data_IF_745177187699
#
_entry.id   IF_745177187699
#
_cell.length_a   1.000
_cell.length_b   1.000
_cell.length_c   1.000
_cell.angle_alpha   90.00
_cell.angle_beta   90.00
_cell.angle_gamma   90.00
#
_symmetry.space_group_name_H-M   'P 1'
#
loop_
_entity.id
_entity.type
_entity.pdbx_description
1 polymer ?
#
# COMPACT_ATOMS: atom_id res chain seq x y z
N UNK A 1 -18.29 -10.51 18.96
CA UNK A 1 -18.67 -11.14 17.16
C UNK A 1 -20.05 -10.50 17.29
N UNK A 2 -21.52 -10.65 18.04
CA UNK A 2 -22.71 -10.23 17.95
C UNK A 2 -22.62 -8.50 17.77
N UNK A 3 -22.10 -8.41 18.59
CA UNK A 3 -22.36 -7.01 18.60
C UNK A 3 -21.60 -6.32 17.77
N UNK A 4 -20.40 -6.38 16.99
CA UNK A 4 -19.80 -6.24 16.16
C UNK A 4 -20.43 -5.99 14.95
N UNK A 5 -21.40 -7.04 14.46
CA UNK A 5 -22.43 -6.95 13.07
C UNK A 5 -23.19 -5.86 13.56
N UNK A 6 -23.18 -5.80 14.20
CA UNK A 6 -24.62 -4.43 14.71
C UNK A 6 -24.37 -3.06 14.23
N UNK A 7 -22.35 -3.05 14.21
CA UNK A 7 -22.20 -1.21 13.96
C UNK A 7 -22.09 -1.03 12.60
N UNK A 8 -22.40 0.19 12.55
CA UNK A 8 -22.06 1.16 11.02
C UNK A 8 -21.15 0.70 10.64
N UNK A 9 -20.48 0.98 11.66
CA UNK A 9 -18.46 1.24 10.73
C UNK A 9 -17.83 -0.43 10.63
N UNK A 10 -18.69 -1.24 10.81
CA UNK A 10 -18.49 -3.17 10.44
C UNK A 10 -18.34 -3.00 9.18
N UNK A 11 -19.94 -2.84 8.90
CA UNK A 11 -20.14 -2.86 7.54
C UNK A 11 -19.72 -1.78 6.48
N UNK A 12 -19.71 -0.61 6.69
CA UNK A 12 -18.16 0.40 5.90
C UNK A 12 -17.05 -0.24 5.72
N UNK A 13 -17.02 -0.78 6.30
CA UNK A 13 -15.18 -1.74 6.22
C UNK A 13 -15.45 -2.97 5.44
N UNK A 14 -16.69 -3.56 5.59
CA UNK A 14 -16.80 -4.69 4.44
C UNK A 14 -16.67 -4.17 3.46
N UNK A 15 -18.03 -3.15 2.64
CA UNK A 15 -17.79 -2.18 1.70
C UNK A 15 -16.83 -1.90 0.94
N UNK A 16 -16.12 -0.96 1.96
CA UNK A 16 -14.88 -0.73 1.53
C UNK A 16 -13.86 -1.85 0.76
N UNK A 17 -13.62 -3.35 1.39
CA UNK A 17 -12.94 -4.29 1.13
C UNK A 17 -13.53 -4.34 -0.56
N UNK A 18 -14.92 -4.32 -0.45
CA UNK A 18 -15.25 -5.46 -1.61
C UNK A 18 -15.28 -4.03 -2.66
N UNK A 19 -15.04 -2.91 -2.74
CA UNK A 19 -15.26 -2.15 -3.47
C UNK A 19 -13.80 -1.63 -3.91
N UNK A 20 -12.87 -1.33 -3.11
CA UNK A 20 -11.18 -1.56 -3.25
C UNK A 20 -11.34 -2.67 -4.38
N UNK A 21 -11.19 -3.79 -3.64
CA UNK A 21 -10.84 -5.18 -4.42
C UNK A 21 -11.30 -5.28 -6.17
N UNK A 22 -13.09 -4.77 -6.04
CA UNK A 22 -13.09 -4.38 -7.81
C UNK A 22 -12.14 -3.64 -8.25
N UNK A 23 -11.55 -2.30 -7.59
CA UNK A 23 -11.07 -1.72 -8.08
C UNK A 23 -9.64 -1.86 -8.63
N UNK A 24 -8.95 -2.60 -7.34
CA UNK A 24 -8.05 -3.39 -7.29
C UNK A 24 -7.74 -4.74 -9.05
N UNK A 25 -8.63 -5.48 -9.14
CA UNK A 25 -8.15 -6.60 -9.77
C UNK A 25 -8.56 -5.99 -11.03
N UNK A 26 -9.85 -5.14 -11.40
CA UNK A 26 -10.18 -4.78 -12.43
C UNK A 26 -8.71 -3.50 -13.13
N UNK A 27 -7.88 -2.85 -12.24
CA UNK A 27 -7.20 -2.01 -12.99
C UNK A 27 -5.70 -2.99 -13.19
N UNK A 28 -5.50 -3.72 -12.15
CA UNK A 28 -4.06 -4.61 -12.37
C UNK A 28 -4.62 -5.17 -13.54
N UNK A 29 -5.38 -6.77 -13.54
CA UNK A 29 -5.98 -7.44 -14.65
C UNK A 29 -5.89 -7.00 -16.02
N UNK A 30 -6.74 -5.50 -16.37
CA UNK A 30 -7.10 -4.84 -17.45
C UNK A 30 -5.74 -4.63 -18.03
N UNK A 31 -4.47 -3.82 -17.11
CA UNK A 31 -3.33 -3.03 -17.53
C UNK A 31 -2.44 -4.43 -17.82
N UNK A 32 -2.52 -5.65 -17.63
CA UNK A 32 -1.89 -6.37 -18.50
C UNK A 32 -2.17 -7.22 -19.32
N UNK A 33 -3.70 -7.13 -19.47
CA UNK A 33 -4.42 -7.42 -21.22
C UNK A 33 -4.30 -6.38 -21.99
N UNK A 34 -4.36 -5.24 -21.67
CA UNK A 34 -4.02 -4.05 -22.21
C UNK A 34 -2.60 -4.17 -23.28
N UNK A 35 -1.65 -4.47 -22.58
CA UNK A 35 -0.41 -4.58 -23.20
C UNK A 35 0.04 -5.30 -24.65
N UNK A 36 -1.68 -6.48 -24.68
CA UNK A 36 -1.57 -7.38 -25.58
C UNK A 36 -2.41 -7.32 -27.08
N UNK A 37 -3.22 -6.07 -26.91
CA UNK A 37 -3.51 -5.29 -27.76
C UNK A 37 -3.26 -4.75 -28.89
N UNK A 38 -2.28 -3.85 -28.95
CA UNK A 38 -1.17 -3.04 -30.20
C UNK A 38 -0.66 -4.14 -30.27
N UNK A 39 0.00 -4.66 -29.67
CA UNK A 39 0.27 -6.08 -30.70
C UNK A 39 -0.11 -7.04 -31.57
N UNK A 40 -1.75 -6.92 -31.76
CA UNK A 40 -2.37 -7.46 -32.52
C UNK A 40 -1.76 -6.88 -34.10
N UNK A 41 -2.17 -5.76 -34.33
CA UNK A 41 -1.81 -4.60 -35.41
C UNK A 41 -0.04 -5.21 -35.69
N UNK A 42 0.71 -5.07 -35.55
CA UNK A 42 2.12 -5.53 -35.80
C UNK A 42 2.32 -7.16 -35.76
N UNK A 43 2.03 -7.75 -36.46
CA UNK A 43 2.43 -9.00 -36.98
C UNK A 43 3.66 -9.61 -36.53
N UNK A 44 4.20 -9.02 -35.92
CA UNK A 44 5.31 -9.23 -34.88
C UNK A 44 4.41 -10.79 -33.63
N UNK A 45 4.43 -12.03 -34.21
CA UNK A 45 4.39 -12.77 -32.99
C UNK A 45 5.31 -12.93 -32.22
N UNK A 46 4.77 -12.71 -30.72
CA UNK A 46 5.28 -13.12 -29.74
C UNK A 46 6.41 -11.61 -29.06
N UNK A 47 5.92 -10.63 -28.75
CA UNK A 47 6.02 -9.65 -28.11
C UNK A 47 5.94 -10.44 -26.71
N UNK A 48 6.51 -10.41 -25.77
CA UNK A 48 6.46 -10.94 -24.41
C UNK A 48 5.95 -10.36 -23.27
N UNK A 49 5.04 -10.23 -22.47
CA UNK A 49 4.65 -9.84 -21.38
C UNK A 49 5.03 -8.92 -20.87
N UNK A 50 5.39 -7.54 -20.63
CA UNK A 50 5.90 -6.28 -19.96
C UNK A 50 5.75 -6.39 -18.55
N UNK A 51 6.73 -7.79 -17.61
CA UNK A 51 6.22 -8.11 -16.80
C UNK A 51 6.63 -6.62 -15.96
N UNK A 52 7.07 -5.90 -16.30
CA UNK A 52 7.99 -4.41 -14.98
C UNK A 52 6.36 -3.86 -14.67
N UNK A 53 5.67 -3.68 -16.36
CA UNK A 53 4.63 -2.64 -16.56
C UNK A 53 3.14 -3.52 -15.33
N UNK A 54 3.16 -4.61 -15.30
CA UNK A 54 2.28 -5.57 -14.93
C UNK A 54 2.75 -5.08 -13.40
N UNK A 55 4.09 -5.59 -12.74
CA UNK A 55 4.21 -5.66 -11.19
C UNK A 55 4.03 -4.08 -10.92
N UNK A 56 4.53 -3.44 -11.61
CA UNK A 56 3.80 -1.49 -11.31
C UNK A 56 2.15 -1.56 -11.16
N UNK A 57 1.76 -2.10 -11.93
CA UNK A 57 0.13 -1.95 -11.98
C UNK A 57 -0.33 -2.73 -10.96
N UNK A 58 0.13 -3.56 -10.49
CA UNK A 58 -0.40 -4.40 -9.27
C UNK A 58 0.06 -3.64 -8.30
N UNK A 59 1.24 -3.26 -7.81
CA UNK A 59 1.67 -2.89 -6.76
C UNK A 59 1.23 -1.41 -6.68
N UNK A 60 0.92 -0.41 -7.59
CA UNK A 60 0.26 0.79 -7.49
C UNK A 60 -1.23 0.99 -7.07
N UNK A 61 -1.78 -0.02 -7.61
CA UNK A 61 -3.13 0.07 -7.24
C UNK A 61 -3.28 -0.50 -5.93
N UNK A 62 -2.65 -1.40 -5.69
CA UNK A 62 -2.51 -1.71 -4.04
C UNK A 62 -2.22 -0.26 -3.18
N UNK A 63 -1.02 0.61 -3.71
CA UNK A 63 -1.00 1.47 -3.03
C UNK A 63 -1.61 2.46 -2.78
N UNK A 64 -2.06 3.01 -3.82
CA UNK A 64 -3.17 3.66 -4.27
C UNK A 64 -4.95 3.52 -3.05
N UNK A 65 -5.19 2.36 -3.19
CA UNK A 65 -6.28 1.85 -2.49
C UNK A 65 -5.92 1.78 -0.64
N UNK A 66 -4.89 1.40 -0.87
CA UNK A 66 -4.84 1.13 0.67
C UNK A 66 -4.80 2.65 1.57
N UNK A 67 -3.65 3.65 0.78
CA UNK A 67 -4.14 4.86 1.19
C UNK A 67 -5.51 5.74 0.66
N UNK A 68 -6.77 4.71 0.10
CA UNK A 68 -7.68 5.37 0.05
C UNK A 68 -8.76 4.58 0.64
N UNK A 69 -8.66 3.64 1.00
CA UNK A 69 -9.40 2.88 2.28
C UNK A 69 -8.43 2.37 3.24
N UNK A 70 -7.62 2.32 3.58
CA UNK A 70 -7.20 2.26 4.64
C UNK A 70 -7.64 2.59 6.55
N UNK A 71 -7.87 3.90 6.47
CA UNK A 71 -8.58 4.60 7.16
C UNK A 71 -10.14 3.87 7.70
N UNK A 72 -10.26 2.90 6.80
CA UNK A 72 -11.67 2.97 6.86
C UNK A 72 -12.21 0.91 7.40
N UNK A 73 -11.42 0.00 6.52
CA UNK A 73 -11.28 -1.11 6.32
C UNK A 73 -9.71 -1.81 6.78
N UNK A 74 -9.12 -0.98 6.87
CA UNK A 74 -7.51 -1.57 7.51
C UNK A 74 -6.65 -1.96 5.31
N UNK A 75 -7.44 -1.62 4.18
CA UNK A 75 -6.90 -2.01 3.24
C UNK A 75 -6.69 -3.67 3.08
N UNK A 76 -6.80 -4.53 3.37
CA UNK A 76 -6.55 -6.01 3.48
C UNK A 76 -6.16 -6.29 2.20
N UNK A 77 -7.33 -6.34 1.37
CA UNK A 77 -7.39 -6.84 -0.30
C UNK A 77 -7.36 -8.37 -0.69
N UNK A 78 -6.31 -8.84 0.12
CA UNK A 78 -6.45 -10.01 0.26
C UNK A 78 -6.31 -10.99 1.46
N UNK A 79 -6.79 -11.91 0.93
CA UNK A 79 -7.31 -13.41 2.26
C UNK A 79 -6.11 -13.43 2.45
N UNK A 80 -4.56 -13.91 2.18
CA UNK A 80 -3.60 -14.08 2.60
C UNK A 80 -3.18 -13.28 3.72
N UNK A 81 -3.81 -12.09 3.44
CA UNK A 81 -3.29 -10.61 4.63
C UNK A 81 -4.13 -10.85 5.57
N UNK A 82 -5.60 -10.88 5.30
CA UNK A 82 -6.49 -11.18 6.32
C UNK A 82 -6.05 -12.37 7.44
N UNK A 83 -5.59 -13.01 6.79
CA UNK A 83 -5.31 -14.45 7.75
C UNK A 83 -4.21 -13.71 8.57
N UNK A 84 -3.18 -12.95 7.92
CA UNK A 84 -2.02 -12.87 8.35
C UNK A 84 -2.50 -11.93 9.77
N UNK A 85 -3.68 -11.39 9.25
CA UNK A 85 -3.51 -9.80 10.48
C UNK A 85 -4.31 -10.93 11.67
N UNK A 86 -5.36 -12.07 11.04
CA UNK A 86 -6.09 -12.89 12.02
C UNK A 86 -5.08 -13.55 13.01
N UNK A 87 -3.99 -14.05 12.20
CA UNK A 87 -3.28 -14.74 13.35
C UNK A 87 -2.48 -14.07 14.20
N UNK A 88 -2.06 -12.89 13.71
CA UNK A 88 -1.27 -11.84 14.26
C UNK A 88 -2.10 -11.16 15.80
N UNK A 89 -3.61 -11.90 16.01
CA UNK A 89 -4.36 -11.03 16.63
C UNK A 89 -5.29 -9.88 16.54
N UNK A 90 -4.72 -9.03 15.48
CA UNK A 90 -5.28 -7.37 15.21
C UNK A 90 -6.86 -7.48 14.73
N UNK A 91 -7.22 -8.65 14.19
CA UNK A 91 -8.90 -8.86 14.05
C UNK A 91 -9.73 -9.49 14.29
N UNK A 92 -10.90 -9.35 14.10
CA UNK A 92 -11.90 -10.91 15.00
C UNK A 92 -11.81 -11.84 13.25
N UNK A 93 -12.75 -12.95 14.15
CA UNK A 93 -12.97 -13.83 12.91
C UNK A 93 -14.22 -13.40 12.62
N UNK A 94 -14.52 -12.98 12.73
CA UNK A 94 -16.20 -12.26 12.09
C UNK A 94 -15.68 -11.30 11.34
N UNK A 95 -14.63 -10.49 11.49
CA UNK A 95 -14.48 -9.76 10.41
C UNK A 95 -13.30 -10.25 9.15
N UNK A 96 -12.35 -10.89 9.89
CA UNK A 96 -11.60 -12.14 8.97
C UNK A 96 -12.60 -12.34 7.71
N UNK A 97 -13.68 -13.27 8.27
CA UNK A 97 -14.72 -13.67 7.38
C UNK A 97 -15.44 -13.65 6.17
N UNK A 98 -15.70 -12.25 6.98
CA UNK A 98 -16.59 -10.82 6.34
C UNK A 98 -15.82 -10.27 4.60
N UNK A 99 -14.23 -10.17 5.41
CA UNK A 99 -13.55 -9.45 4.62
C UNK A 99 -13.04 -10.89 3.35
N UNK A 100 -12.96 -11.95 3.73
CA UNK A 100 -12.86 -12.67 2.45
C UNK A 100 -13.60 -12.85 1.85
N UNK A 101 -14.75 -13.07 2.36
CA UNK A 101 -15.91 -13.06 1.35
C UNK A 101 -15.97 -11.65 0.12
N UNK A 102 -15.81 -10.90 1.03
CA UNK A 102 -16.08 -9.50 0.27
C UNK A 102 -15.41 -9.09 -0.71
N UNK A 103 -13.89 -9.75 -0.86
CA UNK A 103 -12.46 -9.91 -1.53
C UNK A 103 -12.84 -10.72 -2.84
N UNK A 104 -13.28 -12.04 -2.25
CA UNK A 104 -13.92 -12.55 -3.52
C UNK A 104 -15.09 -12.67 -4.41
N UNK A 105 -16.08 -12.13 -3.81
CA UNK A 105 -17.16 -11.22 -4.79
C UNK A 105 -16.73 -10.04 -5.20
N UNK A 106 -15.87 -9.47 -4.83
CA UNK A 106 -15.42 -8.10 -5.64
C UNK A 106 -14.08 -8.81 -6.70
N UNK A 107 -13.77 -9.47 -6.83
CA UNK A 107 -12.35 -10.24 -7.51
C UNK A 107 -13.43 -10.40 -8.64
N UNK A 108 -14.49 -11.62 -8.42
CA UNK A 108 -15.48 -11.86 -9.86
C UNK A 108 -16.28 -10.78 -10.15
N UNK A 109 -16.65 -9.80 -9.74
CA UNK A 109 -17.40 -8.69 -10.12
C UNK A 109 -16.36 -7.96 -11.15
N UNK A 110 -15.20 -7.95 -10.41
CA UNK A 110 -13.67 -7.08 -11.17
C UNK A 110 -13.98 -7.82 -12.57
N UNK A 111 -13.87 -9.06 -12.73
CA UNK A 111 -13.09 -9.74 -14.15
C UNK A 111 -14.52 -10.22 -14.44
N UNK A 112 -15.77 -10.23 -14.39
CA UNK A 112 -16.75 -10.49 -14.90
C UNK A 112 -16.84 -9.05 -15.87
N UNK A 113 -16.38 -7.77 -15.30
CA UNK A 113 -16.82 -6.36 -15.77
C UNK A 113 -15.64 -6.36 -17.17
N UNK A 114 -14.55 -7.01 -16.86
CA UNK A 114 -13.54 -6.67 -17.38
C UNK A 114 -13.51 -7.94 -19.00
N UNK A 115 -14.04 -9.16 -18.34
CA UNK A 115 -14.71 -9.84 -19.70
C UNK A 115 -15.44 -9.28 -20.43
N UNK A 116 -16.20 -8.49 -19.82
CA UNK A 116 -17.52 -7.95 -20.87
C UNK A 116 -16.79 -6.84 -21.82
N UNK A 117 -15.68 -5.78 -20.81
CA UNK A 117 -14.84 -5.20 -22.00
C UNK A 117 -14.12 -5.51 -22.84
N UNK A 118 -13.08 -6.61 -22.90
CA UNK A 118 -12.13 -7.44 -23.59
C UNK A 118 -12.84 -8.70 -24.03
N UNK A 119 -13.93 -8.36 -24.45
CA UNK A 119 -14.85 -9.87 -24.98
C UNK A 119 -14.16 -9.85 -26.75
N UNK A 120 -13.65 -9.44 -27.09
CA UNK A 120 -13.33 -8.73 -28.57
C UNK A 120 -12.02 -9.69 -28.59
N UNK A 121 -10.85 -9.50 -27.62
CA UNK A 121 -9.79 -10.00 -27.35
C UNK A 121 -9.56 -11.63 -27.30
N UNK A 122 -8.87 -12.49 -28.68
CA UNK A 122 -9.06 -13.73 -28.75
C UNK A 122 -7.90 -14.24 -27.48
N UNK A 123 -8.06 -15.32 -26.96
CA UNK A 123 -7.78 -16.42 -26.16
C UNK A 123 -7.33 -15.95 -24.54
N UNK A 124 -8.14 -14.90 -24.06
CA UNK A 124 -8.35 -14.07 -23.13
C UNK A 124 -8.75 -14.79 -22.24
N UNK A 125 -7.19 -14.97 -20.80
CA UNK A 125 -7.01 -16.02 -19.91
C UNK A 125 -7.93 -14.52 -18.92
N UNK A 126 -8.02 -13.41 -19.02
CA UNK A 126 -8.25 -12.62 -17.59
C UNK A 126 -7.56 -12.52 -17.04
N UNK A 127 -6.05 -12.42 -17.08
CA UNK A 127 -4.85 -12.86 -15.87
C UNK A 127 -4.95 -14.05 -14.89
N UNK A 128 -5.75 -15.12 -15.69
CA UNK A 128 -5.91 -16.27 -14.62
C UNK A 128 -4.64 -16.68 -14.40
N UNK A 129 -4.39 -16.95 -12.92
CA UNK A 129 -2.83 -18.20 -12.55
C UNK A 129 -2.95 -19.12 -13.02
N UNK A 130 -1.81 -19.78 -13.74
CA UNK A 130 -1.21 -20.76 -14.38
C UNK A 130 0.24 -21.63 -13.79
N UNK A 131 0.45 -22.44 -13.97
CA UNK A 131 1.91 -23.00 -13.78
C UNK A 131 2.31 -22.43 -14.97
N UNK A 132 3.27 -22.05 -15.45
CA UNK A 132 4.19 -21.68 -16.48
C UNK A 132 4.88 -23.35 -17.07
N UNK A 133 4.71 -23.43 -18.32
CA UNK A 133 5.18 -24.45 -18.93
C UNK A 133 7.09 -24.99 -18.35
N UNK A 134 7.13 -26.39 -17.75
CA UNK A 134 8.33 -27.04 -16.86
C UNK A 134 8.38 -26.72 -15.30
N UNK A 135 6.83 -25.82 -15.02
CA UNK A 135 6.96 -25.31 -13.58
C UNK A 135 6.06 -26.50 -12.91
N UNK A 136 6.39 -27.11 -11.68
CA UNK A 136 5.37 -28.17 -11.24
C UNK A 136 4.98 -27.76 -10.15
N UNK A 137 3.95 -28.55 -9.79
CA UNK A 137 3.36 -27.83 -8.50
C UNK A 137 4.19 -27.38 -7.45
N UNK A 138 4.78 -28.57 -6.71
CA UNK A 138 5.76 -27.72 -5.85
C UNK A 138 6.74 -26.72 -5.85
N UNK A 139 7.24 -26.51 -7.05
CA UNK A 139 8.01 -25.25 -6.96
C UNK A 139 6.94 -23.88 -7.41
N UNK A 140 5.72 -24.09 -7.86
CA UNK A 140 4.85 -23.14 -7.87
C UNK A 140 4.31 -22.95 -6.54
N UNK A 141 4.26 -24.12 -5.55
CA UNK A 141 3.88 -23.95 -4.32
C UNK A 141 4.98 -22.98 -3.56
N UNK A 142 6.07 -23.21 -3.53
CA UNK A 142 7.38 -22.59 -3.11
C UNK A 142 7.25 -21.26 -3.23
N UNK A 143 7.14 -20.98 -4.60
CA UNK A 143 6.84 -19.40 -5.49
C UNK A 143 5.88 -18.51 -4.64
N UNK A 144 4.78 -19.14 -4.64
CA UNK A 144 3.20 -18.72 -3.84
C UNK A 144 3.71 -18.46 -2.03
N UNK A 145 4.27 -19.23 -1.36
CA UNK A 145 4.67 -19.24 0.06
C UNK A 145 5.56 -17.77 -0.06
N UNK A 146 6.65 -17.85 -0.45
CA UNK A 146 7.86 -17.33 -0.14
C UNK A 146 7.18 -15.20 -0.89
N UNK A 147 6.39 -15.54 -2.30
CA UNK A 147 5.84 -14.32 -2.40
C UNK A 147 5.08 -13.21 -1.23
N UNK A 148 3.82 -14.07 -0.34
CA UNK A 148 3.61 -14.05 -0.24
C UNK A 148 4.06 -13.59 1.40
N UNK A 149 5.13 -14.69 1.73
CA UNK A 149 6.13 -14.17 2.95
C UNK A 149 6.10 -12.91 3.18
N UNK A 150 7.22 -12.43 1.68
CA UNK A 150 7.65 -11.31 2.15
C UNK A 150 6.53 -9.70 1.91
N UNK A 151 5.48 -10.45 1.40
CA UNK A 151 4.35 -9.15 1.33
C UNK A 151 3.58 -9.03 2.52
N UNK A 152 3.55 -10.64 3.20
CA UNK A 152 2.88 -10.04 4.90
C UNK A 152 3.56 -9.97 5.41
N UNK A 153 4.98 -9.88 5.84
CA UNK A 153 5.85 -9.27 6.68
C UNK A 153 5.61 -7.98 6.45
N UNK A 154 5.65 -7.38 5.01
CA UNK A 154 5.77 -5.67 5.14
C UNK A 154 4.57 -5.18 5.57
N UNK A 155 3.85 -5.77 5.58
CA UNK A 155 1.87 -5.61 5.79
C UNK A 155 1.80 -5.31 7.76
N UNK A 156 2.88 -6.07 8.13
CA UNK A 156 2.91 -6.34 9.54
C UNK A 156 4.03 -5.41 10.05
N UNK A 157 4.99 -5.42 9.46
CA UNK A 157 5.94 -4.23 10.04
C UNK A 157 5.70 -2.76 9.85
N UNK A 158 4.61 -2.45 8.22
CA UNK A 158 4.49 -1.15 8.11
C UNK A 158 2.86 -0.77 9.25
N UNK A 159 2.03 -1.74 9.72
CA UNK A 159 1.05 -1.62 10.49
C UNK A 159 1.13 -1.77 12.06
N UNK A 160 2.67 -1.97 12.52
CA UNK A 160 2.86 -2.04 13.84
C UNK A 160 2.99 -0.79 14.25
N UNK A 161 1.67 -0.55 15.14
CA UNK A 161 1.83 0.41 15.94
C UNK A 161 2.64 1.06 16.78
N UNK A 162 3.71 0.41 17.19
CA UNK A 162 4.79 0.45 17.79
C UNK A 162 5.90 1.37 17.24
N UNK A 163 5.71 1.13 15.47
CA UNK A 163 6.58 1.90 15.25
C UNK A 163 6.43 3.75 14.71
N UNK A 164 7.41 4.73 14.92
CA UNK A 164 7.00 5.59 14.81
C UNK A 164 7.94 6.78 13.14
N UNK A 165 8.08 5.47 12.81
CA UNK A 165 9.87 6.03 12.08
C UNK A 165 9.08 5.74 9.95
N UNK A 166 7.35 5.65 10.58
CA UNK A 166 6.63 4.99 8.92
C UNK A 166 6.38 6.70 8.16
N UNK A 167 6.25 7.51 9.29
CA UNK A 167 5.89 9.28 8.28
C UNK A 167 4.76 8.97 7.24
N UNK A 168 3.60 7.75 7.31
CA UNK A 168 2.68 7.79 6.14
C UNK A 168 3.29 6.73 5.05
N UNK A 169 4.15 6.09 5.10
CA UNK A 169 4.84 5.82 3.49
C UNK A 169 4.49 4.33 3.71
N UNK A 170 3.59 3.36 4.70
CA UNK A 170 2.99 2.09 4.88
C UNK A 170 2.30 1.82 3.31
N UNK A 171 1.55 2.52 2.77
CA UNK A 171 0.57 2.04 1.77
C UNK A 171 1.34 1.89 0.45
N UNK A 172 2.61 2.81 0.18
CA UNK A 172 3.46 2.95 -0.66
C UNK A 172 4.16 1.69 -0.38
N UNK A 173 4.72 1.48 0.91
CA UNK A 173 5.75 0.51 0.76
C UNK A 173 4.77 -0.85 0.77
N UNK A 174 3.39 -1.40 1.05
CA UNK A 174 2.90 -2.53 0.83
C UNK A 174 2.57 -2.78 -1.06
N UNK A 175 2.82 -1.60 -1.34
CA UNK A 175 2.10 -1.50 -2.58
C UNK A 175 3.55 -2.08 -3.38
N UNK A 176 4.72 -1.36 -3.20
CA UNK A 176 6.25 -1.57 -3.87
C UNK A 176 6.29 -3.45 -3.16
N UNK A 177 5.75 -3.95 -2.32
CA UNK A 177 5.90 -5.20 -1.81
C UNK A 177 4.86 -6.17 -2.58
N UNK A 178 3.85 -5.79 -3.12
CA UNK A 178 3.22 -6.20 -4.08
C UNK A 178 3.86 -5.96 -5.86
N UNK A 179 4.52 -5.49 -5.98
CA UNK A 179 5.38 -5.20 -7.26
C UNK A 179 6.20 -6.04 -7.17
N UNK A 180 7.05 -6.35 -5.87
CA UNK A 180 8.24 -7.03 -5.77
C UNK A 180 7.91 -8.63 -5.71
N UNK A 181 6.45 -8.91 -5.43
CA UNK A 181 5.90 -10.78 -5.35
C UNK A 181 5.40 -10.54 -7.12
N UNK A 182 5.30 -9.44 -7.76
CA UNK A 182 5.23 -10.08 -9.37
C UNK A 182 6.15 -10.12 -9.91
N UNK A 183 7.74 -9.47 -9.85
CA UNK A 183 8.56 -9.34 -10.20
C UNK A 183 9.55 -10.74 -10.13
N UNK A 184 8.89 -11.35 -9.13
CA UNK A 184 9.69 -12.94 -8.65
C UNK A 184 8.70 -13.96 -9.43
N UNK A 185 7.21 -13.63 -9.40
CA UNK A 185 6.69 -14.48 -9.49
C UNK A 185 5.36 -14.95 -10.84
N UNK A 186 5.98 -13.79 -11.75
CA UNK A 186 4.76 -13.51 -12.60
C UNK A 186 5.59 -15.16 -13.77
N UNK A 187 6.97 -15.09 -14.04
CA UNK A 187 7.48 -16.07 -14.59
C UNK A 187 7.30 -17.70 -14.16
N UNK A 188 6.90 -17.57 -13.53
CA UNK A 188 6.45 -19.03 -12.39
C UNK A 188 5.31 -19.69 -12.32
N UNK A 189 4.04 -18.75 -11.90
CA UNK A 189 2.81 -18.75 -11.62
C UNK A 189 1.44 -17.64 -12.00
N UNK A 190 2.36 -16.50 -12.79
CA UNK A 190 1.57 -15.40 -13.07
C UNK A 190 1.26 -14.49 -12.02
N UNK A 191 1.90 -14.95 -10.91
CA UNK A 191 2.01 -14.51 -9.54
C UNK A 191 0.38 -14.68 -8.99
N UNK A 192 -0.01 -15.26 -8.20
CA UNK A 192 -1.22 -15.62 -7.20
C UNK A 192 -1.07 -14.29 -6.10
N UNK A 193 -0.07 -14.35 -5.14
CA UNK A 193 0.03 -13.88 -3.85
C UNK A 193 -1.11 -13.53 -2.93
N UNK A 194 -2.28 -13.71 -3.71
CA UNK A 194 -3.91 -13.33 -3.15
C UNK A 194 -4.68 -14.08 -3.84
N UNK A 195 -5.28 -15.21 -2.94
CA UNK A 195 -6.46 -16.07 -2.94
C UNK A 195 -7.66 -15.21 -4.21
N UNK A 196 -8.53 -14.47 -3.50
CA UNK A 196 -8.88 -13.90 -4.13
C UNK A 196 -9.14 -12.97 -5.10
N UNK A 197 -7.98 -12.91 -5.91
CA UNK A 197 -7.47 -12.07 -7.37
C UNK A 197 -7.58 -13.35 -7.99
N UNK A 198 -6.79 -14.61 -7.78
CA UNK A 198 -6.81 -15.76 -8.39
C UNK A 198 -8.17 -16.34 -8.41
N UNK A 199 -8.82 -16.51 -7.20
CA UNK A 199 -10.07 -16.82 -7.37
C UNK A 199 -11.01 -16.67 -8.77
N UNK A 200 -11.21 -14.93 -8.59
CA UNK A 200 -12.11 -14.20 -9.74
C UNK A 200 -11.60 -14.95 -10.80
N UNK A 201 -10.40 -14.52 -11.12
CA UNK A 201 -10.54 -15.20 -12.72
C UNK A 201 -10.90 -16.61 -12.86
N UNK A 202 -10.40 -17.32 -12.11
CA UNK A 202 -10.36 -18.78 -12.22
C UNK A 202 -12.37 -19.39 -12.17
N UNK A 203 -12.97 -18.24 -11.91
CA UNK A 203 -14.46 -18.41 -11.70
C UNK A 203 -15.07 -18.21 -12.99
N UNK A 204 -14.73 -16.95 -13.49
CA UNK A 204 -15.21 -16.01 -14.67
C UNK A 204 -14.03 -16.82 -15.86
N UNK A 205 -13.39 -17.88 -15.89
CA UNK A 205 -13.22 -18.23 -16.65
C UNK A 205 -13.45 -20.01 -16.68
N UNK A 206 -13.98 -20.31 -15.97
CA UNK A 206 -13.89 -21.56 -15.18
C UNK A 206 -13.26 -22.73 -15.47
N UNK A 207 -11.89 -22.15 -15.04
CA UNK A 207 -10.65 -23.33 -14.69
C UNK A 207 -10.33 -22.83 -13.70
N UNK A 208 -10.22 -24.44 -12.86
CA UNK A 208 -9.22 -24.84 -11.64
C UNK A 208 -8.26 -25.32 -11.86
N UNK A 209 -7.41 -25.22 -12.58
CA UNK A 209 -6.30 -26.39 -12.82
C UNK A 209 -5.07 -25.47 -11.44
N UNK A 210 -5.15 -26.50 -10.77
CA UNK A 210 -3.57 -26.34 -10.04
C UNK A 210 -3.85 -25.04 -8.89
N UNK A 211 -5.48 -24.65 -9.12
CA UNK A 211 -6.31 -23.20 -8.32
C UNK A 211 -5.88 -23.12 -6.63
N UNK A 212 -5.74 -25.05 -6.11
CA UNK A 212 -5.19 -25.27 -4.46
C UNK A 212 -4.23 -24.30 -4.14
N UNK A 213 -3.17 -24.40 -5.47
CA UNK A 213 -1.81 -23.75 -5.12
C UNK A 213 -1.95 -21.94 -4.24
N UNK A 214 -2.58 -21.46 -5.62
CA UNK A 214 -2.88 -19.90 -4.96
C UNK A 214 -3.66 -19.54 -3.90
N UNK A 215 -4.11 -20.88 -3.11
CA UNK A 215 -5.19 -20.53 -1.86
C UNK A 215 -3.64 -21.21 -0.94
N UNK A 216 -3.02 -22.52 -0.81
CA UNK A 216 -2.38 -23.09 0.06
C UNK A 216 -1.25 -22.66 0.14
N UNK A 217 -0.17 -21.84 -0.76
CA UNK A 217 0.77 -21.10 -0.94
C UNK A 217 0.60 -20.20 -0.11
N UNK A 218 -0.61 -18.90 -0.68
CA UNK A 218 -0.35 -17.47 0.21
C UNK A 218 -0.76 -17.77 1.80
N UNK A 219 -1.38 -18.75 1.85
CA UNK A 219 -1.74 -18.81 3.33
C UNK A 219 -0.83 -19.29 4.00
N UNK A 220 0.50 -20.35 3.62
CA UNK A 220 1.33 -21.20 4.52
C UNK A 220 2.50 -19.90 5.03
N UNK A 221 2.39 -18.83 3.59
CA UNK A 221 3.23 -17.82 3.28
C UNK A 221 2.97 -16.42 4.57
N UNK A 222 1.57 -16.31 4.71
CA UNK A 222 0.88 -15.67 5.65
C UNK A 222 1.24 -15.61 7.22
N UNK A 223 1.07 -17.24 7.20
CA UNK A 223 1.20 -17.62 8.57
C UNK A 223 3.08 -17.58 8.78
N UNK A 224 3.74 -18.16 7.76
CA UNK A 224 4.90 -17.79 8.29
C UNK A 224 5.46 -16.29 8.65
N UNK A 225 5.12 -15.63 7.57
CA UNK A 225 5.36 -14.14 8.00
C UNK A 225 4.96 -14.08 9.60
N UNK A 226 3.57 -14.43 10.06
CA UNK A 226 3.38 -14.07 11.31
C UNK A 226 3.98 -14.75 12.24
N UNK A 227 4.30 -15.61 11.89
CA UNK A 227 5.77 -16.51 13.32
C UNK A 227 7.00 -15.59 13.00
N UNK A 228 7.57 -15.18 11.66
CA UNK A 228 8.40 -14.37 11.97
C UNK A 228 8.33 -13.05 12.71
N UNK A 229 7.41 -12.11 12.13
CA UNK A 229 6.64 -10.98 12.71
C UNK A 229 7.20 -11.15 13.97
N UNK A 230 6.09 -11.55 14.58
CA UNK A 230 5.80 -11.40 16.27
C UNK A 230 6.31 -12.81 16.86
N UNK A 231 6.86 -13.34 16.58
CA UNK A 231 7.70 -13.89 17.79
C UNK A 231 9.11 -13.97 17.67
N UNK A 232 9.63 -13.81 16.41
CA UNK A 232 11.33 -13.31 16.00
C UNK A 232 11.75 -12.06 15.98
N UNK A 233 10.88 -11.36 15.15
CA UNK A 233 11.80 -10.32 14.99
C UNK A 233 10.81 -8.90 15.73
N UNK A 234 9.71 -8.89 15.80
CA UNK A 234 9.13 -7.82 17.02
C UNK A 234 8.58 -8.48 17.78
N UNK A 235 9.04 -9.59 18.91
CA UNK A 235 8.01 -10.23 19.72
C UNK A 235 6.97 -9.07 20.70
N UNK A 236 6.23 -9.04 20.55
CA UNK A 236 4.70 -8.52 21.73
C UNK A 236 5.25 -9.08 22.88
N UNK A 237 5.20 -8.06 24.13
CA UNK A 237 4.96 -8.44 25.47
C UNK A 237 4.31 -8.92 25.62
N UNK A 238 2.89 -8.99 25.40
CA UNK A 238 1.60 -9.18 26.40
C UNK A 238 1.35 -10.21 26.00
N UNK A 239 0.68 -11.54 26.78
CA UNK A 239 0.24 -12.49 27.20
C UNK A 239 -0.53 -12.99 25.84
N UNK A 240 -0.17 -14.29 25.05
CA UNK A 240 -0.96 -14.86 24.18
C UNK A 240 -2.51 -14.77 24.60
N UNK A 241 -2.33 -15.39 25.70
CA UNK A 241 -3.96 -15.54 25.82
C UNK A 241 -4.89 -14.19 26.15
N UNK A 242 -4.12 -12.99 26.44
CA UNK A 242 -5.00 -11.68 26.20
C UNK A 242 -5.30 -10.97 24.75
N UNK A 243 -4.49 -11.60 23.92
CA UNK A 243 -4.23 -11.30 22.67
C UNK A 243 -5.35 -11.86 21.88
N UNK A 244 -5.41 -13.66 21.88
CA UNK A 244 -6.47 -14.26 21.31
C UNK A 244 -7.67 -13.72 21.94
N UNK A 245 -8.18 -12.57 22.58
CA UNK A 245 -9.43 -12.24 23.29
C UNK A 245 -10.15 -11.31 22.01
N UNK A 246 -8.83 -10.63 21.05
CA UNK A 246 -9.57 -9.96 20.03
C UNK A 246 -9.89 -11.00 18.92
N UNK A 247 -10.68 -11.84 18.72
CA UNK A 247 -10.66 -12.98 17.82
C UNK A 247 -12.32 -12.90 18.12
N UNK A 248 -12.08 -13.03 19.65
CA UNK A 248 -13.97 -12.94 19.70
C UNK A 248 -14.83 -11.71 20.10
N UNK A 249 -13.64 -10.78 20.69
CA UNK A 249 -14.06 -9.25 21.19
C UNK A 249 -14.18 -8.43 19.89
N UNK A 250 -13.36 -8.27 19.05
CA UNK A 250 -13.40 -7.68 17.80
C UNK A 250 -12.52 -6.32 18.97
N UNK A 251 -12.16 -6.16 20.08
CA UNK A 251 -11.76 -4.72 20.56
C UNK A 251 -10.20 -5.57 20.62
N UNK A 252 -9.50 -4.48 19.70
CA UNK A 252 -7.74 -4.25 20.05
C UNK A 252 -7.69 -3.67 21.26
N UNK A 253 -6.86 -3.99 22.19
CA UNK A 253 -6.39 -3.41 23.21
C UNK A 253 -5.94 -2.14 22.61
N UNK A 254 -6.36 -0.79 23.33
CA UNK A 254 -6.04 0.30 22.82
C UNK A 254 -4.49 0.03 24.05
N UNK A 255 -3.47 0.24 23.18
CA UNK A 255 -2.44 0.27 24.40
C UNK A 255 -2.14 1.61 25.11
N UNK A 256 -2.18 1.75 26.11
CA UNK A 256 -1.98 2.87 27.02
C UNK A 256 -0.73 3.20 26.65
N UNK A 257 -0.42 4.16 25.56
CA UNK A 257 0.97 4.69 25.44
C UNK A 257 1.11 5.73 27.27
N UNK A 258 2.41 4.82 27.67
CA UNK A 258 2.55 5.55 28.74
C UNK A 258 2.45 7.09 28.83
N UNK A 259 2.75 7.35 29.78
CA UNK A 259 1.98 9.28 29.75
C UNK A 259 3.56 10.20 29.58
N UNK A 260 4.34 9.78 28.88
CA UNK A 260 5.04 10.27 29.04
C UNK A 260 5.09 10.63 27.22
N UNK A 261 4.32 9.59 25.91
CA UNK A 261 4.63 9.87 24.82
C UNK A 261 3.53 11.35 24.54
N UNK A 262 2.28 11.23 25.65
CA UNK A 262 1.31 12.57 25.30
C UNK A 262 1.48 13.97 24.68
N UNK A 263 2.77 13.99 25.34
CA UNK A 263 3.51 15.60 25.68
C UNK A 263 4.14 16.02 23.89
N UNK A 264 4.51 14.55 23.48
CA UNK A 264 5.37 14.85 21.96
C UNK A 264 4.39 15.11 20.87
N UNK A 265 2.97 15.01 21.11
CA UNK A 265 2.08 15.98 19.93
C UNK A 265 2.10 17.23 19.98
N UNK A 266 2.93 17.83 19.27
CA UNK A 266 2.87 19.40 19.00
C UNK A 266 1.43 19.46 18.75
N UNK A 267 0.53 20.00 19.48
CA UNK A 267 -0.69 20.93 19.06
C UNK A 267 -0.30 21.30 17.92
N UNK A 268 -0.53 20.95 16.50
CA UNK A 268 -0.62 22.15 15.41
C UNK A 268 -2.10 22.87 16.18
N UNK A 269 -2.25 24.08 17.15
CA UNK A 269 -3.25 24.85 17.29
C UNK A 269 -3.14 25.95 16.28
N UNK A 270 -3.78 25.87 15.46
CA UNK A 270 -4.13 27.29 14.07
C UNK A 270 -3.65 28.45 14.98
N UNK A 271 -2.59 29.26 14.84
CA UNK A 271 -2.80 30.62 15.27
C UNK A 271 -3.40 31.26 14.09
N UNK A 272 -4.93 31.37 14.32
CA UNK A 272 -5.94 31.98 13.47
C UNK A 272 -6.00 33.26 14.40
N UNK A 273 -5.37 34.24 14.19
CA UNK A 273 -5.39 35.77 14.39
C UNK A 273 -6.36 36.01 13.32
N UNK A 274 -8.31 36.93 13.48
CA UNK A 274 -8.92 36.34 12.82
C UNK A 274 -9.11 37.74 11.76
N UNK A 275 -7.75 38.26 11.25
CA UNK A 275 -7.36 39.47 11.13
C UNK A 275 -6.75 39.42 9.07
N UNK A 276 -5.71 38.39 8.75
CA UNK A 276 -5.17 38.07 7.52
C UNK A 276 -5.07 36.42 7.28
N UNK A 277 -6.13 36.11 6.11
CA UNK A 277 -5.86 35.09 5.97
C UNK A 277 -4.66 34.28 4.61
N UNK A 278 -3.52 34.45 5.21
CA UNK A 278 -2.63 33.65 4.34
C UNK A 278 -2.11 32.64 4.61
N UNK A 279 -2.51 31.49 3.39
CA UNK A 279 -2.37 29.93 3.99
C UNK A 279 -0.63 30.11 3.38
N UNK A 280 0.06 29.77 4.83
CA UNK A 280 2.13 29.48 4.58
C UNK A 280 2.06 27.97 4.70
N UNK A 281 2.52 27.10 3.61
CA UNK A 281 2.98 25.90 3.97
C UNK A 281 4.20 25.60 4.25
N UNK A 282 4.72 25.54 5.56
CA UNK A 282 6.40 25.08 5.94
C UNK A 282 6.50 23.44 5.64
N UNK A 283 7.19 23.06 5.25
CA UNK A 283 8.03 21.75 5.36
C UNK A 283 9.29 21.80 6.04
N UNK A 284 8.57 20.65 7.57
CA UNK A 284 9.53 21.21 8.61
C UNK A 284 10.59 19.75 8.22
N UNK A 285 11.54 20.11 8.64
CA UNK A 285 12.63 18.84 8.28
C UNK A 285 13.04 18.41 9.97
N UNK A 286 12.64 17.50 10.71
CA UNK A 286 13.48 17.70 11.80
C UNK A 286 14.86 17.65 12.22
N UNK A 287 15.33 18.65 13.03
CA UNK A 287 17.07 18.61 13.41
C UNK A 287 17.18 17.85 14.42
N UNK A 288 18.41 17.22 14.81
CA UNK A 288 18.18 16.83 16.42
C UNK A 288 18.32 17.23 17.25
N UNK A 289 17.68 17.05 18.46
CA UNK A 289 17.85 18.15 19.42
C UNK A 289 19.11 18.06 20.19
N UNK A 290 20.00 18.86 20.58
CA UNK A 290 21.29 18.71 21.28
C UNK A 290 21.06 18.45 23.05
N UNK A 291 22.20 17.69 23.50
CA UNK A 291 22.21 17.43 24.67
C UNK A 291 22.77 18.36 25.52
N UNK A 292 21.91 18.68 26.52
CA UNK A 292 21.96 19.43 27.45
C UNK A 292 23.07 19.11 28.68
N UNK A 293 24.22 19.43 28.19
CA UNK A 293 25.16 19.72 29.16
C UNK A 293 26.57 20.52 28.57
N UNK A 294 26.60 21.68 29.31
CA UNK A 294 27.20 23.06 29.75
C UNK A 294 26.80 24.31 29.24
N UNK A 295 27.32 24.99 30.15
CA UNK A 295 27.61 26.47 30.64
C UNK A 295 28.37 27.30 29.54
N UNK A 296 27.43 27.80 28.33
CA UNK A 296 28.38 29.55 28.34
C UNK A 296 27.40 29.80 27.20
N UNK A 297 26.97 31.46 27.05
CA UNK A 297 26.54 32.03 26.81
C UNK A 297 26.55 32.29 24.86
N UNK A 298 26.33 32.13 24.32
CA UNK A 298 25.85 32.68 22.77
C UNK A 298 25.38 32.52 21.94
N UNK A 299 24.59 33.06 21.53
CA UNK A 299 23.33 33.47 20.00
C UNK A 299 22.57 32.43 19.10
N UNK A 300 21.22 32.17 19.22
CA UNK A 300 21.40 30.86 18.65
C UNK A 300 21.54 31.32 17.21
N UNK A 301 22.07 30.48 16.18
CA UNK A 301 21.96 30.57 14.29
C UNK A 301 20.75 30.22 14.43
N UNK A 302 19.94 30.77 13.75
CA UNK A 302 18.63 30.52 13.09
C UNK A 302 18.80 29.67 11.51
N UNK A 303 18.78 28.84 11.72
CA UNK A 303 18.67 28.01 10.45
C UNK A 303 17.64 28.60 9.01
N UNK A 304 17.95 28.84 8.12
CA UNK A 304 17.41 29.57 6.71
C UNK A 304 16.46 28.59 5.92
N UNK A 305 15.50 28.69 6.17
CA UNK A 305 14.48 27.22 5.48
C UNK A 305 13.79 28.24 4.11
N UNK A 306 13.93 27.85 2.92
CA UNK A 306 13.29 28.89 2.32
C UNK A 306 11.57 28.75 2.61
N UNK A 307 10.92 29.46 2.67
CA UNK A 307 9.26 29.81 2.63
C UNK A 307 8.61 30.33 1.48
N UNK A 308 8.21 29.33 0.96
CA UNK A 308 6.97 30.05 -0.36
C UNK A 308 5.78 29.85 0.30
N UNK A 309 5.60 31.29 -0.25
CA UNK A 309 3.82 32.10 -0.01
C UNK A 309 3.17 32.24 -1.43
N UNK A 310 1.68 31.98 -1.38
CA UNK A 310 0.60 32.08 -2.39
C UNK A 310 0.13 33.13 -1.93
N UNK A 311 0.08 34.25 -3.00
CA UNK A 311 -0.86 35.23 -3.19
C UNK A 311 -1.22 35.63 -4.65
N UNK A 312 -2.56 35.72 -4.88
CA UNK A 312 -2.95 36.06 -6.17
C UNK A 312 -3.28 34.81 -6.90
N UNK A 313 -2.78 33.72 -6.84
CA UNK A 313 -2.50 32.42 -7.71
C UNK A 313 -1.22 32.31 -8.13
N UNK A 314 -0.33 32.93 -7.25
CA UNK A 314 1.05 32.78 -7.97
C UNK A 314 2.15 32.87 -6.65
N UNK A 315 2.79 31.87 -6.64
CA UNK A 315 3.92 31.48 -5.41
C UNK A 315 5.22 32.44 -5.40
N UNK A 316 5.29 32.69 -4.42
CA UNK A 316 6.54 33.98 -4.24
C UNK A 316 7.53 33.54 -3.03
N UNK A 317 8.66 33.56 -3.45
CA UNK A 317 9.74 33.15 -2.15
C UNK A 317 9.52 34.49 -1.21
N UNK A 318 9.71 34.13 -0.08
CA UNK A 318 9.94 35.51 1.43
C UNK A 318 10.86 36.14 1.42
N UNK A 319 10.89 37.32 1.49
CA UNK A 319 11.55 38.50 1.09
C UNK A 319 13.03 38.26 1.85
N UNK A 320 12.70 37.89 3.24
CA UNK A 320 13.81 37.70 4.47
C UNK A 320 15.08 37.04 3.51
N UNK A 321 15.40 36.73 2.53
CA UNK A 321 16.52 36.57 1.99
C UNK A 321 17.34 37.44 1.12
N UNK A 322 16.73 38.58 0.85
CA UNK A 322 17.22 39.96 0.39
C UNK A 322 17.48 40.91 1.14
N UNK A 323 18.18 40.57 2.53
CA UNK A 323 18.74 41.61 3.44
C UNK A 323 20.47 41.11 4.15
N UNK A 324 20.93 40.03 3.25
CA UNK A 324 22.24 39.83 2.83
C UNK A 324 22.80 39.81 1.47
N UNK A 325 23.53 40.95 1.25
CA UNK A 325 24.45 40.91 -0.24
C UNK A 325 25.35 40.52 -0.35
N UNK A 326 25.07 39.25 -1.03
CA UNK A 326 25.99 38.02 -1.74
C UNK A 326 25.45 37.61 -2.98
N UNK A 327 25.52 38.26 -4.26
CA UNK A 327 25.66 37.62 -5.33
C UNK A 327 26.29 36.27 -5.50
N UNK A 328 25.48 35.05 -5.30
CA UNK A 328 25.84 33.91 -5.91
C UNK A 328 25.31 33.96 -7.79
N UNK A 329 25.89 33.76 -8.60
CA UNK A 329 25.06 33.60 -9.70
C UNK A 329 25.17 32.33 -9.85
N UNK A 330 23.28 32.02 -10.15
CA UNK A 330 22.89 30.68 -10.62
C UNK A 330 23.54 30.82 -11.89
N UNK A 331 24.18 29.41 -12.26
CA UNK A 331 24.60 28.82 -13.48
C UNK A 331 23.22 28.89 -14.70
N UNK A 332 23.79 29.61 -15.89
CA UNK A 332 22.72 29.13 -16.86
C UNK A 332 22.28 28.14 -17.25
N UNK A 333 22.96 27.28 -16.99
CA UNK A 333 22.39 25.78 -17.49
C UNK A 333 21.36 25.08 -16.75
N UNK A 334 21.02 25.70 -15.93
CA UNK A 334 20.05 24.83 -14.59
C UNK A 334 18.91 25.55 -15.01
N UNK A 335 18.62 27.20 -15.38
CA UNK A 335 17.79 27.83 -15.68
C UNK A 335 16.65 27.31 -16.40
N UNK A 336 17.29 27.23 -17.97
CA UNK A 336 17.42 26.02 -19.36
C UNK A 336 16.32 25.29 -19.54
N UNK A 337 16.88 24.03 -18.62
CA UNK A 337 16.31 22.99 -18.30
C UNK A 337 14.70 22.75 -18.05
N UNK A 338 14.91 23.72 -16.99
CA UNK A 338 13.06 24.20 -15.76
C UNK A 338 12.23 24.51 -17.13
N UNK A 339 12.83 25.46 -18.10
CA UNK A 339 11.82 26.38 -19.15
C UNK A 339 11.28 25.21 -19.96
N UNK A 340 12.09 24.41 -20.55
CA UNK A 340 11.39 23.22 -21.19
C UNK A 340 11.01 22.42 -20.61
N UNK A 341 11.20 21.98 -19.73
CA UNK A 341 9.83 21.10 -18.72
C UNK A 341 8.55 21.76 -18.70
N UNK A 342 8.58 23.00 -18.09
CA UNK A 342 7.58 23.63 -17.82
C UNK A 342 6.38 24.05 -18.86
N UNK A 343 7.06 23.98 -20.47
CA UNK A 343 6.32 23.90 -21.36
C UNK A 343 5.48 25.28 -22.32
N UNK A 344 6.62 26.37 -21.82
CA UNK A 344 5.93 27.88 -22.04
C UNK A 344 6.99 27.97 -23.13
N UNK A 345 6.97 27.88 -24.37
CA UNK A 345 7.09 28.24 -25.63
C UNK A 345 6.34 28.00 -26.62
N UNK A 346 5.85 29.18 -27.35
CA UNK A 346 5.11 29.54 -28.25
C UNK A 346 3.26 30.11 -28.33
#
# INVERSE_FOLDING_TARGET
>A
MASEFKKKLFWRAVVAEFLAMILFVFISIGSALGFNYPVRNNQTAGAAQDNVKVSLAFGLSIATLAQSVGHISGAHLNPAVTLGLLLSCQISILRAVMYIIAQCVGAIVATAILSGITSSLPDNSLGRNELAPGVNSGQGLGIEIIGTLQLVLCVLATTDRRRRDLGGSGPLAIGLSVALGHLLAIDYTGCGINPARSFGSSVITHNFKDHWIFWVGPFIGGALAVLIYDFILAPRSSDLTDRVKVWTSGQVEEYELDGDDINSRVEMKPNVDPGHAHASVCWLSEAPSPRTDDHDADQPTEANVPCWTLSGGTWFLSPQLMLRGEEEQIPPLLLNSWLEACGAGG
#
